data_IF_552805688192
#
_entry.id   IF_552805688192
#
_cell.length_a   1.000
_cell.length_b   1.000
_cell.length_c   1.000
_cell.angle_alpha   90.00
_cell.angle_beta   90.00
_cell.angle_gamma   90.00
#
_symmetry.space_group_name_H-M   'P 1'
#
loop_
_entity.id
_entity.type
_entity.pdbx_description
1 polymer ?
#
# COMPACT_ATOMS: atom_id res chain seq x y z
N UNK A 1 -35.04 -42.27 38.62
CA UNK A 1 -34.97 -40.83 38.77
C UNK A 1 -33.85 -40.57 38.04
N UNK A 2 -33.68 -40.56 36.47
CA UNK A 2 -32.57 -40.04 35.70
C UNK A 2 -33.22 -39.01 34.47
N UNK A 3 -33.20 -37.96 34.53
CA UNK A 3 -34.22 -37.52 33.60
C UNK A 3 -33.24 -37.26 32.17
N UNK A 4 -32.91 -38.04 31.14
CA UNK A 4 -32.00 -37.83 30.10
C UNK A 4 -32.96 -36.36 29.18
N UNK A 5 -32.44 -35.51 28.98
CA UNK A 5 -32.87 -34.19 28.26
C UNK A 5 -32.24 -33.93 26.79
N UNK A 6 -33.00 -34.38 25.80
CA UNK A 6 -32.42 -34.60 24.69
C UNK A 6 -32.12 -33.16 24.50
N UNK A 7 -31.14 -32.01 24.37
CA UNK A 7 -31.21 -31.19 23.52
C UNK A 7 -31.59 -31.03 21.70
N UNK A 8 -32.91 -30.62 21.45
CA UNK A 8 -32.96 -30.22 20.37
C UNK A 8 -32.31 -28.92 19.89
N UNK A 9 -31.46 -29.01 19.32
CA UNK A 9 -30.89 -28.06 18.19
C UNK A 9 -32.13 -27.89 17.53
N UNK A 10 -32.67 -26.80 18.10
CA UNK A 10 -33.57 -26.21 16.48
C UNK A 10 -32.78 -25.01 15.70
N UNK A 11 -32.69 -26.03 14.76
CA UNK A 11 -32.22 -25.49 13.21
C UNK A 11 -32.79 -23.79 13.21
N UNK A 12 -32.27 -22.80 13.02
CA UNK A 12 -33.27 -21.40 12.95
C UNK A 12 -33.19 -21.22 11.24
N UNK A 13 -34.19 -22.90 10.71
CA UNK A 13 -34.75 -22.41 9.41
C UNK A 13 -35.59 -21.08 9.13
N UNK A 14 -35.25 -19.86 9.48
CA UNK A 14 -36.05 -18.20 9.38
C UNK A 14 -35.95 -18.52 7.37
N UNK A 15 -36.93 -19.03 6.83
CA UNK A 15 -36.87 -18.69 5.50
C UNK A 15 -37.22 -16.97 5.56
N UNK A 16 -36.54 -16.20 5.12
CA UNK A 16 -36.79 -15.05 4.72
C UNK A 16 -36.88 -15.16 2.95
N UNK A 17 -38.27 -15.15 2.65
CA UNK A 17 -38.70 -14.98 1.58
C UNK A 17 -38.74 -13.50 1.59
N UNK A 18 -37.49 -12.54 1.12
CA UNK A 18 -37.21 -11.35 0.99
C UNK A 18 -37.21 -11.64 -0.79
N UNK A 19 -37.80 -10.80 -1.35
CA UNK A 19 -36.81 -10.77 -2.96
C UNK A 19 -35.35 -10.35 -2.68
N UNK A 20 -34.99 -11.46 -3.26
CA UNK A 20 -33.09 -10.80 -3.25
C UNK A 20 -33.06 -10.34 -4.36
N UNK A 21 -32.64 -9.26 -3.17
CA UNK A 21 -31.83 -8.23 -4.17
C UNK A 21 -30.97 -8.31 -5.14
N UNK A 22 -31.01 -8.47 -6.00
CA UNK A 22 -30.25 -8.60 -6.86
C UNK A 22 -28.98 -7.98 -7.49
N UNK A 23 -27.93 -8.30 -6.15
CA UNK A 23 -26.80 -7.13 -5.85
C UNK A 23 -26.24 -6.99 -7.14
N UNK A 24 -26.25 -5.55 -8.03
CA UNK A 24 -25.89 -5.95 -9.29
C UNK A 24 -23.77 -5.66 -9.08
N UNK A 25 -23.38 -6.82 -9.26
CA UNK A 25 -22.12 -6.87 -9.15
C UNK A 25 -21.57 -6.00 -10.19
N UNK A 26 -21.12 -4.96 -9.44
CA UNK A 26 -20.35 -3.93 -10.60
C UNK A 26 -19.07 -4.34 -11.02
N UNK A 27 -18.41 -4.74 -12.51
CA UNK A 27 -17.64 -5.20 -12.75
C UNK A 27 -15.93 -4.67 -11.93
N UNK A 28 -15.36 -5.08 -11.61
CA UNK A 28 -13.91 -5.09 -10.59
C UNK A 28 -13.14 -3.60 -11.68
N UNK A 29 -13.04 -2.89 -10.95
CA UNK A 29 -11.91 -1.58 -12.02
C UNK A 29 -10.67 -2.54 -12.96
N UNK A 30 -10.89 -2.34 -13.87
CA UNK A 30 -9.78 -2.75 -14.85
C UNK A 30 -8.60 -1.76 -14.37
N UNK A 31 -7.95 -2.40 -13.40
CA UNK A 31 -6.46 -1.77 -13.44
C UNK A 31 -5.29 -1.82 -14.64
N UNK A 32 -4.65 -0.74 -14.45
CA UNK A 32 -4.11 0.00 -15.53
C UNK A 32 -2.93 -0.76 -15.58
N UNK A 33 -1.77 -0.98 -16.41
CA UNK A 33 -0.25 -1.31 -16.57
C UNK A 33 0.78 -0.10 -16.45
N UNK A 34 -0.26 1.63 -16.87
CA UNK A 34 0.47 2.60 -16.67
C UNK A 34 0.43 3.01 -15.05
N UNK A 35 1.97 3.05 -14.38
CA UNK A 35 2.35 3.77 -13.29
C UNK A 35 2.95 4.71 -13.01
N UNK A 36 2.82 5.67 -13.93
CA UNK A 36 3.19 6.91 -14.07
C UNK A 36 2.72 8.10 -13.57
N UNK A 37 1.31 8.53 -13.58
CA UNK A 37 1.19 9.23 -12.52
C UNK A 37 0.93 8.91 -10.77
N UNK A 38 0.97 7.28 -10.76
CA UNK A 38 1.53 6.76 -9.13
C UNK A 38 3.21 7.44 -8.99
N UNK A 39 3.72 7.01 -9.68
CA UNK A 39 5.35 7.12 -9.24
C UNK A 39 5.50 8.61 -9.43
N UNK A 40 5.15 9.50 -10.11
CA UNK A 40 4.91 10.79 -10.05
C UNK A 40 4.60 11.33 -8.53
N UNK A 41 3.76 10.81 -8.13
CA UNK A 41 2.68 10.94 -6.82
C UNK A 41 3.68 10.84 -6.31
N UNK A 42 4.23 9.58 -6.04
CA UNK A 42 5.39 9.12 -5.22
C UNK A 42 6.47 10.11 -5.07
N UNK A 43 7.03 10.41 -5.72
CA UNK A 43 8.31 10.93 -5.82
C UNK A 43 8.05 12.63 -5.50
N UNK A 44 6.80 13.20 -5.63
CA UNK A 44 6.35 14.21 -5.07
C UNK A 44 6.41 14.29 -3.12
N UNK A 45 5.29 12.93 -3.14
CA UNK A 45 5.28 12.79 -1.81
C UNK A 45 6.58 12.84 -1.03
N UNK A 46 7.50 12.05 -1.34
CA UNK A 46 8.32 11.81 -0.60
C UNK A 46 9.33 12.91 -0.66
N UNK A 47 9.51 13.68 -1.05
CA UNK A 47 10.50 14.78 -1.22
C UNK A 47 9.51 15.97 -0.26
N UNK A 48 8.76 15.84 0.08
CA UNK A 48 7.97 17.00 0.38
C UNK A 48 7.85 16.22 2.40
N UNK A 49 7.94 15.61 2.64
CA UNK A 49 7.32 14.46 4.04
C UNK A 49 8.91 13.77 4.54
N UNK A 50 9.71 13.73 3.99
CA UNK A 50 11.08 12.58 4.53
C UNK A 50 11.86 13.66 5.51
N UNK A 51 12.01 15.06 5.57
CA UNK A 51 12.43 15.76 5.90
C UNK A 51 11.99 15.71 7.55
N UNK A 52 10.60 15.50 7.68
CA UNK A 52 10.01 15.37 8.99
C UNK A 52 10.52 13.62 9.95
N UNK A 53 10.78 12.57 9.19
CA UNK A 53 11.70 11.92 9.40
C UNK A 53 13.15 12.16 9.82
N UNK A 54 13.81 12.72 9.21
CA UNK A 54 15.18 13.14 9.53
C UNK A 54 15.17 14.37 10.81
N UNK A 55 14.43 15.04 10.71
CA UNK A 55 14.42 16.02 11.85
C UNK A 55 13.63 15.06 13.47
N UNK A 56 13.13 14.03 13.01
CA UNK A 56 12.47 13.26 13.90
C UNK A 56 11.44 13.67 14.66
N UNK A 57 10.64 14.62 13.76
CA UNK A 57 9.44 15.08 13.98
C UNK A 57 8.15 13.94 14.72
N UNK A 58 8.52 13.46 15.50
CA UNK A 58 7.77 12.39 16.37
C UNK A 58 6.27 12.45 16.20
N UNK A 59 5.71 13.13 16.70
CA UNK A 59 4.42 13.99 17.02
C UNK A 59 3.55 14.50 15.76
N UNK A 60 4.56 14.18 14.44
CA UNK A 60 4.04 14.40 12.97
C UNK A 60 4.20 13.03 12.51
N UNK A 61 4.78 11.89 12.32
CA UNK A 61 4.94 11.06 11.71
C UNK A 61 4.06 10.08 11.79
N UNK A 62 3.29 10.08 12.48
CA UNK A 62 2.46 9.12 12.33
C UNK A 62 0.83 9.78 11.14
N UNK A 63 0.96 11.04 10.95
CA UNK A 63 -0.52 11.61 10.63
C UNK A 63 0.03 12.34 9.05
N UNK A 64 1.26 12.70 8.95
CA UNK A 64 2.15 13.64 8.31
C UNK A 64 2.52 12.23 7.46
N UNK A 65 3.56 11.70 7.70
CA UNK A 65 4.12 10.39 6.65
C UNK A 65 3.68 9.05 6.66
N UNK A 66 2.93 8.93 7.75
CA UNK A 66 2.87 7.54 7.74
C UNK A 66 1.66 6.78 6.80
N UNK A 67 0.17 7.87 7.36
CA UNK A 67 -0.93 7.66 7.00
C UNK A 67 -0.73 8.24 5.37
N UNK A 68 -0.56 9.14 4.88
CA UNK A 68 -0.46 9.76 3.31
C UNK A 68 0.78 8.35 2.79
N UNK A 69 1.82 8.34 3.00
CA UNK A 69 2.59 7.05 2.60
C UNK A 69 1.66 5.70 2.32
N UNK A 70 1.20 5.22 3.36
CA UNK A 70 0.11 4.37 3.06
C UNK A 70 -1.30 4.70 2.03
N UNK A 71 -1.97 5.73 2.09
CA UNK A 71 -2.78 5.51 1.29
C UNK A 71 -2.38 5.56 -0.42
N UNK A 72 -1.16 6.27 -0.93
CA UNK A 72 -1.07 6.18 -1.62
C UNK A 72 -0.47 4.95 -2.28
N UNK A 73 0.16 4.42 -1.74
CA UNK A 73 0.75 2.79 -1.61
C UNK A 73 -0.72 1.86 -1.87
N UNK A 74 -1.78 2.31 -1.21
CA UNK A 74 -2.96 1.46 -1.34
C UNK A 74 -3.88 2.00 -2.45
N UNK A 75 -4.06 3.10 -2.70
CA UNK A 75 -4.30 3.29 -4.19
C UNK A 75 -3.63 3.10 -5.30
N UNK A 76 -2.19 3.14 -5.36
CA UNK A 76 -1.02 2.46 -6.62
C UNK A 76 -1.64 1.24 -6.55
N UNK A 77 -1.76 0.02 -5.04
CA UNK A 77 -2.15 -1.31 -6.09
C UNK A 77 -3.74 -1.43 -6.11
N UNK A 78 -4.50 -0.30 -5.12
CA UNK A 78 -5.91 -0.88 -6.12
C UNK A 78 -6.04 -0.50 -7.80
N UNK A 79 -5.22 1.02 -8.06
CA UNK A 79 -5.42 0.97 -9.78
C UNK A 79 -4.63 0.53 -10.64
N UNK A 80 -3.13 0.26 -10.21
CA UNK A 80 -2.11 -0.41 -10.96
C UNK A 80 -2.09 -2.00 -10.92
N UNK A 81 -1.77 -2.40 -12.04
CA UNK A 81 -1.67 -3.71 -11.79
C UNK A 81 -0.42 -4.07 -11.36
N UNK A 82 -0.41 -4.96 -10.14
CA UNK A 82 0.94 -5.57 -9.80
C UNK A 82 1.57 -6.87 -10.54
N UNK A 83 2.87 -6.83 -11.34
CA UNK A 83 3.19 -8.02 -11.64
C UNK A 83 4.24 -8.52 -10.78
N UNK A 84 5.39 -9.27 -11.64
CA UNK A 84 6.18 -9.49 -10.75
C UNK A 84 7.40 -8.23 -10.97
N UNK A 85 8.08 -8.67 -9.88
CA UNK A 85 9.21 -7.25 -10.47
C UNK A 85 9.81 -7.18 -12.04
N UNK A 86 9.98 -8.36 -12.18
CA UNK A 86 10.90 -8.05 -13.38
C UNK A 86 10.29 -7.55 -14.81
N UNK A 87 8.36 -7.47 -14.27
CA UNK A 87 7.81 -6.89 -15.45
C UNK A 87 6.89 -5.60 -15.07
N UNK A 88 6.75 -4.84 -13.93
CA UNK A 88 6.75 -3.88 -13.71
C UNK A 88 6.87 -2.51 -13.77
N UNK A 89 8.14 -2.63 -14.70
CA UNK A 89 8.55 -1.25 -15.22
C UNK A 89 9.81 -0.91 -13.76
N UNK A 90 10.37 -0.06 -14.36
CA UNK A 90 10.74 1.17 -13.56
C UNK A 90 10.37 1.85 -12.28
N UNK A 91 9.10 2.28 -12.69
CA UNK A 91 8.23 2.78 -12.01
C UNK A 91 7.65 2.38 -10.68
N UNK A 92 7.65 0.70 -10.19
CA UNK A 92 7.73 0.32 -9.26
C UNK A 92 9.29 0.11 -7.76
N UNK A 93 10.13 1.14 -8.66
CA UNK A 93 10.94 1.48 -7.52
C UNK A 93 10.61 2.36 -6.69
N UNK A 94 9.57 3.90 -7.02
CA UNK A 94 8.81 4.56 -6.10
C UNK A 94 7.77 3.85 -5.24
N UNK A 95 7.05 2.93 -5.82
CA UNK A 95 6.19 1.97 -4.60
C UNK A 95 7.49 1.27 -3.50
N UNK A 96 8.80 1.05 -3.76
CA UNK A 96 9.57 0.78 -2.89
C UNK A 96 10.32 1.62 -2.71
N UNK A 97 10.18 3.08 -2.59
CA UNK A 97 10.35 4.26 -1.63
C UNK A 97 9.81 4.42 -0.82
N UNK A 98 8.29 4.69 -1.30
CA UNK A 98 7.29 4.88 -0.24
C UNK A 98 7.26 3.63 0.75
N UNK A 99 7.79 2.44 0.28
CA UNK A 99 7.27 1.45 2.17
C UNK A 99 8.80 1.34 2.58
N UNK A 100 9.77 1.92 1.95
CA UNK A 100 11.19 1.70 2.40
C UNK A 100 11.12 3.33 3.64
N UNK A 101 10.55 3.75 3.51
CA UNK A 101 9.89 5.34 4.40
C UNK A 101 8.86 5.14 5.10
N UNK A 102 8.08 4.42 5.29
CA UNK A 102 7.27 4.13 5.98
C UNK A 102 7.93 3.17 7.07
N UNK A 103 8.60 2.57 6.45
CA UNK A 103 9.42 1.29 7.43
C UNK A 103 9.98 1.88 8.25
N UNK A 104 11.26 2.99 7.77
CA UNK A 104 12.24 3.38 8.49
C UNK A 104 11.43 4.65 9.62
N UNK A 105 10.30 5.35 9.18
CA UNK A 105 9.20 6.42 9.66
C UNK A 105 9.30 5.37 11.51
N UNK A 106 8.54 4.14 11.03
CA UNK A 106 7.89 3.04 11.95
C UNK A 106 9.00 3.25 13.13
N UNK A 107 10.61 2.77 12.40
CA UNK A 107 11.58 2.51 13.45
C UNK A 107 12.26 3.80 14.26
N UNK A 108 11.98 4.74 13.80
CA UNK A 108 12.31 6.16 14.23
C UNK A 108 11.38 6.19 15.21
N UNK A 109 9.82 6.01 15.10
CA UNK A 109 9.05 5.99 15.72
C UNK A 109 9.19 5.48 17.40
N UNK A 110 10.00 4.36 16.70
CA UNK A 110 10.11 3.06 17.73
C UNK A 110 11.34 3.10 18.61
N UNK A 111 11.87 4.79 18.12
CA UNK A 111 13.35 4.69 18.47
C UNK A 111 14.28 3.26 18.36
N UNK A 112 13.87 2.42 17.49
CA UNK A 112 14.39 1.20 16.83
C UNK A 112 15.73 1.13 16.77
N UNK A 113 16.77 0.06 16.89
CA UNK A 113 18.10 -0.04 16.68
C UNK A 113 18.47 0.01 15.46
N UNK A 114 17.46 -0.77 14.63
CA UNK A 114 17.33 -0.54 13.34
C UNK A 114 17.26 0.48 12.24
N UNK A 115 17.41 1.80 12.86
CA UNK A 115 16.33 3.32 12.10
C UNK A 115 17.43 3.55 11.46
N UNK A 116 18.72 3.40 11.70
CA UNK A 116 20.12 3.77 10.77
C UNK A 116 20.36 3.24 9.36
N UNK A 117 19.99 1.70 9.47
CA UNK A 117 20.15 0.61 8.48
C UNK A 117 18.32 1.32 7.34
N UNK A 118 17.86 1.42 8.09
CA UNK A 118 16.24 1.72 7.38
C UNK A 118 16.50 2.82 6.74
N UNK A 119 16.95 4.22 7.49
CA UNK A 119 17.31 5.40 6.81
C UNK A 119 18.17 5.08 5.50
N UNK A 120 19.14 4.09 5.41
CA UNK A 120 20.06 3.58 4.32
C UNK A 120 19.68 3.24 2.83
N UNK A 121 18.78 2.23 3.55
CA UNK A 121 17.77 1.14 2.56
C UNK A 121 16.78 2.26 2.01
N UNK A 122 16.14 3.29 2.69
CA UNK A 122 15.11 4.35 1.90
C UNK A 122 15.97 5.22 1.38
N UNK A 123 17.10 6.01 1.58
CA UNK A 123 18.20 6.90 0.19
C UNK A 123 18.70 6.45 -0.65
N UNK A 124 18.64 4.73 -0.21
CA UNK A 124 18.91 3.53 -1.61
C UNK A 124 17.98 3.67 -2.83
N UNK A 125 16.59 3.50 -1.78
CA UNK A 125 15.53 3.36 -2.66
C UNK A 125 14.83 4.56 -3.38
N UNK A 126 15.29 5.91 -2.47
CA UNK A 126 14.68 7.21 -3.00
C UNK A 126 15.31 7.08 -4.34
N UNK A 127 16.82 6.99 -4.39
CA UNK A 127 17.75 7.21 -5.67
C UNK A 127 17.53 6.41 -6.73
N UNK A 128 16.84 5.17 -6.55
CA UNK A 128 16.56 4.10 -7.15
C UNK A 128 15.04 4.78 -7.85
N UNK A 129 14.09 5.13 -7.19
CA UNK A 129 12.96 5.96 -8.00
C UNK A 129 13.17 7.31 -8.90
N UNK A 130 14.15 7.95 -7.70
CA UNK A 130 14.93 9.49 -8.82
C UNK A 130 14.88 8.77 -10.06
N UNK A 131 16.08 7.99 -10.21
CA UNK A 131 16.17 7.42 -11.75
C UNK A 131 15.51 6.86 -12.43
N UNK A 132 14.04 6.32 -11.88
CA UNK A 132 13.00 5.96 -12.91
C UNK A 132 12.28 6.87 -13.30
N UNK A 133 12.05 8.41 -12.59
CA UNK A 133 11.36 9.64 -12.52
C UNK A 133 12.44 10.43 -14.03
N UNK A 134 13.30 9.96 -13.79
CA UNK A 134 14.10 10.86 -14.76
C UNK A 134 14.61 9.91 -16.06
N UNK A 135 13.87 8.90 -16.08
CA UNK A 135 14.35 7.97 -17.28
C UNK A 135 12.76 7.24 -17.50
N UNK A 136 12.04 7.96 -17.87
CA UNK A 136 10.56 7.76 -18.25
C UNK A 136 10.42 6.69 -19.71
N UNK A 137 11.13 6.64 -20.15
CA UNK A 137 10.99 5.30 -21.08
C UNK A 137 11.09 4.18 -20.64
N UNK A 138 11.95 3.95 -19.88
CA UNK A 138 12.20 2.56 -19.09
C UNK A 138 11.37 2.43 -17.41
N UNK A 139 10.09 3.47 -17.78
CA UNK A 139 9.33 3.38 -16.28
C UNK A 139 7.93 2.22 -16.42
N UNK A 140 7.40 2.36 -17.41
CA UNK A 140 6.66 0.82 -17.35
C UNK A 140 6.92 0.09 -18.38
N UNK A 141 6.78 -1.10 -18.22
CA UNK A 141 6.90 -1.92 -19.46
C UNK A 141 6.00 -1.85 -20.55
N UNK A 142 6.60 -2.76 -21.59
CA UNK A 142 5.21 -2.55 -22.85
C UNK A 142 4.40 -3.55 -22.48
N UNK A 143 3.05 -3.05 -22.58
CA UNK A 143 2.00 -4.39 -22.61
C UNK A 143 2.54 -5.24 -23.63
N UNK A 144 2.59 -6.36 -22.87
CA UNK A 144 2.57 -7.84 -23.92
C UNK A 144 1.46 -8.16 -24.45
#
# INVERSE_FOLDING_TARGET
MVLCTPLLLIACGNGNNEPEKKVEIKPAPKLTNDATAYANAAWQLINEIDSLVYDKKIDEIEEEVRKPLRQLSTDWRINVKMTDSVTEGKYALCRKALTSLDSWARDVLANANSATQKQADYERDKNQCKGAIDNPALGNTSPK
#
